data_IF_448434675601
#
_entry.id   IF_448434675601
#
_cell.length_a   1.000
_cell.length_b   1.000
_cell.length_c   1.000
_cell.angle_alpha   90.00
_cell.angle_beta   90.00
_cell.angle_gamma   90.00
#
_symmetry.space_group_name_H-M   'P 1'
#
loop_
_entity.id
_entity.type
_entity.pdbx_description
1 polymer ?
#
# COMPACT_ATOMS: atom_id res chain seq x y z
N UNK A 1 -5.99 13.63 25.90
CA UNK A 1 -6.74 13.09 24.75
C UNK A 1 -5.80 12.24 23.91
N UNK A 2 -5.58 10.66 24.05
CA UNK A 2 -4.52 9.91 23.52
C UNK A 2 -5.26 10.38 21.77
N UNK A 3 -4.19 10.66 21.02
CA UNK A 3 -4.44 10.76 19.21
C UNK A 3 -3.63 9.06 19.54
N UNK A 4 -4.88 8.16 19.08
CA UNK A 4 -4.49 6.80 18.86
C UNK A 4 -3.43 6.51 17.88
N UNK A 5 -2.35 6.33 18.42
CA UNK A 5 -1.27 6.11 16.32
C UNK A 5 -0.90 5.00 17.92
N UNK A 6 -1.34 3.63 17.12
CA UNK A 6 -0.79 2.77 17.33
C UNK A 6 -0.17 2.35 16.84
N UNK A 7 1.26 2.85 17.37
CA UNK A 7 2.64 2.46 16.45
C UNK A 7 3.30 1.57 16.27
N UNK A 8 4.25 1.70 15.82
CA UNK A 8 5.13 0.07 14.81
C UNK A 8 5.79 -0.05 16.30
N UNK A 9 6.18 0.70 17.41
CA UNK A 9 6.74 0.22 18.48
C UNK A 9 5.98 -0.38 19.11
N UNK A 10 4.11 0.59 19.16
CA UNK A 10 3.52 -0.63 20.29
C UNK A 10 2.70 -2.01 19.58
N UNK A 11 3.24 -1.78 17.97
CA UNK A 11 2.57 -3.50 17.74
C UNK A 11 3.93 -4.56 18.18
N UNK A 12 4.88 -3.78 17.77
CA UNK A 12 6.19 -5.14 18.19
C UNK A 12 6.22 -5.12 19.51
N UNK A 13 5.73 -4.38 20.65
CA UNK A 13 6.13 -4.44 22.09
C UNK A 13 4.71 -5.63 22.44
N UNK A 14 3.72 -5.32 21.47
CA UNK A 14 2.25 -6.02 22.37
C UNK A 14 2.79 -7.38 21.37
N UNK A 15 3.37 -7.64 20.32
CA UNK A 15 3.87 -9.05 19.54
C UNK A 15 4.70 -10.22 20.90
N UNK A 16 6.02 -9.03 21.26
CA UNK A 16 6.30 -9.80 22.16
C UNK A 16 5.94 -9.78 23.25
N UNK A 17 5.15 -9.06 24.23
CA UNK A 17 4.30 -9.73 25.00
C UNK A 17 3.61 -11.30 24.94
N UNK A 18 2.78 -10.67 24.06
CA UNK A 18 1.94 -11.99 23.22
C UNK A 18 2.66 -13.42 23.31
N UNK A 19 4.28 -13.39 22.31
CA UNK A 19 4.76 -14.22 22.50
C UNK A 19 5.17 -14.94 23.80
N UNK A 20 6.09 -13.97 24.33
CA UNK A 20 6.00 -14.35 26.11
C UNK A 20 5.20 -15.02 26.57
N UNK A 21 4.30 -14.45 26.86
CA UNK A 21 3.00 -15.05 27.45
C UNK A 21 2.78 -16.47 26.60
N UNK A 22 2.67 -16.79 25.79
CA UNK A 22 1.98 -17.94 24.60
C UNK A 22 3.49 -18.56 25.41
N UNK A 23 4.45 -18.81 25.13
CA UNK A 23 5.90 -19.49 25.21
C UNK A 23 5.38 -19.74 27.40
N UNK A 24 5.05 -19.02 27.94
CA UNK A 24 4.85 -19.34 29.44
C UNK A 24 3.30 -20.83 29.59
N UNK A 25 2.55 -20.07 28.73
CA UNK A 25 1.18 -20.71 28.62
C UNK A 25 1.35 -22.15 27.92
N UNK A 26 1.97 -22.33 27.19
CA UNK A 26 1.71 -24.00 25.92
C UNK A 26 3.32 -24.58 26.17
N UNK A 27 4.67 -23.42 27.13
CA UNK A 27 6.03 -24.64 26.36
C UNK A 27 6.35 -24.49 25.33
N UNK A 28 5.72 -23.86 23.76
CA UNK A 28 5.63 -24.12 22.75
C UNK A 28 7.04 -22.48 22.34
N UNK A 29 8.09 -22.92 21.80
CA UNK A 29 8.86 -21.71 21.14
C UNK A 29 8.25 -21.16 19.93
N UNK A 30 7.49 -20.60 19.95
CA UNK A 30 6.89 -19.32 19.04
C UNK A 30 7.88 -18.69 18.87
N UNK A 31 9.00 -18.43 19.05
CA UNK A 31 10.27 -17.05 18.38
C UNK A 31 10.72 -17.62 17.09
N UNK A 32 10.52 -18.95 16.64
CA UNK A 32 10.75 -19.12 15.27
C UNK A 32 9.56 -18.24 14.50
N UNK A 33 8.53 -18.51 14.64
CA UNK A 33 7.25 -17.68 13.74
C UNK A 33 7.61 -16.45 14.15
N UNK A 34 7.98 -15.78 15.10
CA UNK A 34 8.13 -13.89 14.72
C UNK A 34 9.52 -13.93 14.34
N UNK A 35 10.76 -14.68 14.67
CA UNK A 35 11.80 -14.41 14.01
C UNK A 35 11.61 -14.72 12.36
N UNK A 36 11.12 -15.23 11.56
CA UNK A 36 10.71 -15.08 9.93
C UNK A 36 9.67 -14.21 10.15
N UNK A 37 9.07 -13.70 10.36
CA UNK A 37 8.13 -12.52 10.40
C UNK A 37 8.89 -10.81 10.34
N UNK A 38 10.04 -11.34 11.11
CA UNK A 38 10.94 -9.91 11.58
C UNK A 38 12.14 -9.90 11.71
N UNK A 39 12.37 -10.84 10.49
CA UNK A 39 13.62 -11.36 9.61
C UNK A 39 14.12 -10.01 8.66
N UNK A 40 13.22 -9.55 7.91
CA UNK A 40 13.15 -9.10 6.81
C UNK A 40 13.07 -7.29 8.13
N UNK A 41 12.55 -7.07 9.22
CA UNK A 41 12.90 -6.00 9.59
C UNK A 41 14.70 -6.18 10.52
N UNK A 42 14.95 -6.90 10.21
CA UNK A 42 16.56 -7.60 10.73
C UNK A 42 17.54 -6.75 9.81
N UNK A 43 16.76 -6.61 8.55
CA UNK A 43 18.00 -6.94 7.39
C UNK A 43 17.56 -5.55 6.94
N UNK A 44 16.03 -5.03 6.92
CA UNK A 44 15.82 -4.04 6.49
C UNK A 44 15.80 -3.85 4.94
N UNK A 45 15.64 -4.77 4.12
CA UNK A 45 15.87 -5.72 2.77
C UNK A 45 15.01 -4.61 2.07
N UNK A 46 13.93 -4.38 2.28
CA UNK A 46 12.43 -3.48 1.71
C UNK A 46 12.82 -2.28 1.76
N UNK A 47 13.61 -1.64 2.44
CA UNK A 47 14.06 -0.24 2.72
C UNK A 47 15.11 0.17 1.60
N UNK A 48 15.65 -0.84 0.72
CA UNK A 48 16.47 -0.53 -0.55
C UNK A 48 16.25 0.62 -1.03
N UNK A 49 14.49 0.19 -2.01
CA UNK A 49 13.77 1.15 -2.87
C UNK A 49 12.75 0.48 -2.40
N UNK A 50 11.18 1.49 -2.79
CA UNK A 50 10.15 1.55 -2.71
C UNK A 50 9.04 0.46 -3.25
N UNK A 51 9.91 0.36 -4.56
CA UNK A 51 9.66 -1.41 -4.86
C UNK A 51 9.99 -2.48 -4.55
N UNK A 52 10.82 -2.52 -4.06
CA UNK A 52 11.03 -3.50 -2.89
C UNK A 52 10.27 -3.49 -1.85
N UNK A 53 10.29 -2.37 -1.43
CA UNK A 53 9.04 -1.95 0.21
C UNK A 53 7.50 -2.49 0.03
N UNK A 54 7.29 -2.44 -1.34
CA UNK A 54 5.51 -2.52 -1.88
C UNK A 54 5.58 -4.16 -2.53
N UNK A 55 6.31 -4.98 -2.49
CA UNK A 55 6.96 -6.05 -2.94
C UNK A 55 6.98 -7.18 -1.32
N UNK A 56 7.66 -6.55 -0.48
CA UNK A 56 7.81 -6.89 0.58
C UNK A 56 6.35 -6.83 1.44
N UNK A 57 6.10 -8.10 2.31
CA UNK A 57 4.90 -7.97 2.68
C UNK A 57 5.18 -7.21 4.26
N UNK A 58 6.26 -7.17 4.95
CA UNK A 58 6.50 -6.39 6.05
C UNK A 58 6.42 -4.88 5.77
N UNK A 59 7.47 -4.58 4.76
CA UNK A 59 7.46 -3.46 4.33
C UNK A 59 6.62 -2.62 3.73
N UNK A 60 5.87 -3.15 3.08
CA UNK A 60 4.31 -2.49 2.72
C UNK A 60 3.30 -2.46 3.87
N UNK A 61 3.16 -2.82 5.05
CA UNK A 61 2.32 -2.92 5.55
C UNK A 61 2.99 -1.65 6.57
N UNK A 62 4.40 -1.51 6.71
CA UNK A 62 4.94 -0.15 7.27
C UNK A 62 4.87 0.87 6.67
N UNK A 63 4.90 0.67 5.35
CA UNK A 63 4.56 2.24 4.20
C UNK A 63 3.49 2.87 4.93
N UNK A 64 2.28 1.41 4.58
CA UNK A 64 1.03 2.11 4.63
C UNK A 64 0.49 2.31 5.86
N UNK A 65 1.07 2.17 7.12
CA UNK A 65 0.30 2.55 8.21
C UNK A 65 1.28 4.42 8.14
N UNK A 66 2.45 4.31 7.81
CA UNK A 66 3.26 5.73 7.30
C UNK A 66 2.08 6.42 6.57
N UNK A 67 1.79 6.14 5.76
CA UNK A 67 1.35 6.70 4.45
C UNK A 67 0.13 6.90 5.00
N UNK A 68 -1.12 6.29 6.36
CA UNK A 68 -2.51 6.50 6.81
C UNK A 68 -2.34 8.03 7.93
N UNK A 69 -0.71 7.42 8.51
CA UNK A 69 -0.51 8.99 9.48
C UNK A 69 -0.23 10.17 8.63
N UNK A 70 0.37 10.36 7.75
CA UNK A 70 0.84 11.30 6.74
C UNK A 70 -0.43 11.76 5.95
N UNK A 71 -1.93 11.17 6.31
CA UNK A 71 -3.02 11.86 5.58
C UNK A 71 -3.05 11.45 4.01
N UNK A 72 -2.63 10.50 3.54
CA UNK A 72 -2.26 9.70 2.60
C UNK A 72 -2.86 8.63 2.14
N UNK A 73 -4.01 8.19 2.91
CA UNK A 73 -4.69 7.23 3.01
C UNK A 73 -5.26 6.77 1.81
N UNK A 74 -5.42 7.44 0.71
CA UNK A 74 -6.76 7.76 -0.99
C UNK A 74 -4.79 6.63 -1.69
N UNK A 75 -4.02 6.83 -1.60
CA UNK A 75 -2.88 6.28 -2.21
C UNK A 75 -3.21 4.88 -2.14
N UNK A 76 -3.14 4.43 -0.86
CA UNK A 76 -3.05 3.26 -0.56
C UNK A 76 -4.06 2.27 -1.22
N UNK A 77 -5.62 3.35 -0.92
CA UNK A 77 -6.73 2.85 -1.16
C UNK A 77 -6.91 2.33 -2.93
N UNK A 78 -6.14 3.19 -3.82
CA UNK A 78 -5.55 3.14 -4.70
C UNK A 78 -5.07 1.90 -4.93
N UNK A 79 -3.65 1.63 -4.56
CA UNK A 79 -3.16 0.71 -4.46
C UNK A 79 -3.69 -0.64 -4.99
N UNK A 80 -4.41 -1.05 -3.46
CA UNK A 80 -5.15 -2.51 -3.08
C UNK A 80 -6.03 -2.12 -4.59
N UNK A 81 -6.66 -1.28 -4.76
CA UNK A 81 -7.92 -1.43 -6.12
C UNK A 81 -7.16 -1.82 -7.26
N UNK A 82 -5.93 -1.32 -7.32
CA UNK A 82 -5.07 -1.17 -8.74
C UNK A 82 -4.56 -2.86 -8.97
N UNK A 83 -4.17 -3.61 -7.46
CA UNK A 83 -3.54 -4.91 -7.78
C UNK A 83 -4.72 -6.11 -7.80
N UNK A 84 -6.14 -5.82 -7.22
CA UNK A 84 -7.17 -6.21 -7.30
C UNK A 84 -6.84 -6.19 -9.11
N UNK A 85 -7.17 -5.00 -9.62
CA UNK A 85 -7.60 -4.94 -10.96
C UNK A 85 -6.57 -5.82 -11.53
N UNK A 86 -5.37 -5.34 -11.66
CA UNK A 86 -4.25 -6.14 -12.47
C UNK A 86 -4.39 -7.73 -12.18
N UNK A 87 -4.74 -8.31 -11.40
CA UNK A 87 -5.54 -9.72 -10.49
C UNK A 87 -6.40 -9.86 -11.12
N UNK A 88 -7.76 -9.04 -11.52
CA UNK A 88 -8.43 -9.80 -11.99
C UNK A 88 -8.64 -11.03 -13.22
N UNK A 89 -9.33 -12.37 -13.49
CA UNK A 89 -9.15 -13.12 -13.64
C UNK A 89 -10.24 -13.32 -15.09
N UNK A 90 -11.35 -12.53 -15.01
CA UNK A 90 -12.90 -12.51 -15.79
C UNK A 90 -12.87 -11.02 -16.40
N UNK A 91 -13.55 -10.85 -17.27
CA UNK A 91 -13.53 -9.32 -18.20
C UNK A 91 -14.51 -8.72 -17.25
N UNK A 92 -15.51 -9.56 -16.49
CA UNK A 92 -17.24 -8.74 -15.76
C UNK A 92 -16.05 -8.21 -14.54
N UNK A 93 -15.37 -8.95 -14.08
CA UNK A 93 -14.76 -8.50 -12.69
C UNK A 93 -13.67 -7.38 -13.28
N UNK A 94 -12.88 -7.68 -14.00
CA UNK A 94 -11.84 -6.59 -14.28
C UNK A 94 -12.80 -5.04 -14.77
N UNK A 95 -13.96 -5.15 -15.28
CA UNK A 95 -15.04 -4.31 -15.59
C UNK A 95 -15.19 -3.09 -14.61
N UNK A 96 -15.85 -4.41 -13.09
CA UNK A 96 -16.11 -3.67 -12.43
C UNK A 96 -15.76 -3.45 -11.51
N UNK A 97 -14.33 -3.66 -10.86
CA UNK A 97 -12.94 -3.36 -10.65
C UNK A 97 -12.66 -1.78 -11.15
N UNK A 98 -12.40 -1.81 -12.11
CA UNK A 98 -12.29 -0.56 -13.42
C UNK A 98 -13.36 0.46 -13.11
N UNK A 99 -14.45 0.30 -13.43
CA UNK A 99 -15.74 0.88 -13.10
C UNK A 99 -15.21 2.01 -11.68
N UNK A 100 -14.98 1.25 -10.20
CA UNK A 100 -15.01 1.43 -9.40
C UNK A 100 -13.79 2.91 -8.91
N UNK A 101 -12.40 2.29 -9.89
CA UNK A 101 -11.43 3.08 -9.52
C UNK A 101 -12.10 4.35 -10.21
N UNK A 102 -12.78 4.14 -11.39
CA UNK A 102 -12.45 5.61 -12.44
C UNK A 102 -13.74 6.20 -11.09
N UNK A 103 -14.75 5.67 -10.74
CA UNK A 103 -15.67 6.45 -9.71
C UNK A 103 -15.22 6.75 -8.23
N UNK A 104 -14.44 6.40 -8.00
CA UNK A 104 -13.69 6.53 -6.51
C UNK A 104 -12.59 6.98 -6.33
N UNK A 105 -11.45 7.46 -8.10
CA UNK A 105 -10.39 8.29 -7.76
C UNK A 105 -10.45 9.25 -8.71
N UNK A 106 -10.76 9.10 -10.38
CA UNK A 106 -10.82 9.79 -11.05
C UNK A 106 -12.11 10.73 -11.74
N UNK A 107 -13.04 10.44 -10.65
CA UNK A 107 -14.49 11.65 -11.01
C UNK A 107 -14.16 12.75 -10.01
N UNK A 108 -14.28 13.68 -10.81
CA UNK A 108 -14.17 14.97 -9.95
C UNK A 108 -15.42 15.37 -9.17
N UNK A 109 -14.50 15.56 -7.33
CA UNK A 109 -15.23 15.92 -6.41
C UNK A 109 -15.41 14.65 -6.00
N UNK A 110 -15.04 13.25 -6.54
CA UNK A 110 -15.35 11.86 -5.68
C UNK A 110 -14.23 12.17 -4.59
N UNK A 111 -14.89 11.55 -3.03
CA UNK A 111 -14.33 11.56 -1.45
C UNK A 111 -12.72 11.33 -1.60
N UNK A 112 -12.09 10.11 -2.67
CA UNK A 112 -11.05 10.10 -2.74
C UNK A 112 -10.66 10.34 -3.84
N UNK A 113 -10.34 11.22 -4.66
CA UNK A 113 -10.31 12.06 -5.87
C UNK A 113 -8.67 11.96 -5.63
N UNK A 114 -8.15 11.81 -6.80
CA UNK A 114 -6.49 11.99 -6.68
C UNK A 114 -6.31 12.71 -7.37
N UNK A 115 -5.29 13.62 -6.31
CA UNK A 115 -4.54 15.03 -6.88
C UNK A 115 -3.64 14.85 -7.87
N UNK A 116 -4.19 14.43 -9.35
CA UNK A 116 -3.45 14.07 -10.78
C UNK A 116 -3.29 15.15 -11.89
N UNK A 117 -2.52 15.21 -12.30
CA UNK A 117 -2.75 16.19 -13.82
C UNK A 117 -3.72 16.39 -14.31
N UNK A 118 -4.47 17.06 -15.07
CA UNK A 118 -5.91 16.72 -15.81
C UNK A 118 -5.19 15.60 -16.95
N UNK A 119 -4.19 16.11 -17.57
CA UNK A 119 -3.66 15.07 -18.85
C UNK A 119 -3.44 13.90 -18.59
N UNK A 120 -2.83 13.07 -16.97
CA UNK A 120 -3.22 12.05 -17.11
C UNK A 120 -4.39 11.46 -17.22
N UNK A 121 -5.61 12.48 -16.55
CA UNK A 121 -7.16 11.89 -15.84
C UNK A 121 -7.39 11.79 -17.63
N UNK A 122 -7.01 12.97 -18.16
CA UNK A 122 -8.06 12.54 -19.62
C UNK A 122 -7.62 11.94 -20.74
N UNK A 123 -6.17 11.39 -20.48
CA UNK A 123 -5.92 10.23 -21.31
C UNK A 123 -6.32 8.64 -20.51
N UNK A 124 -6.56 8.55 -19.32
CA UNK A 124 -7.19 7.38 -18.56
C UNK A 124 -8.76 7.27 -19.50
N UNK A 125 -9.59 8.43 -19.01
CA UNK A 125 -11.09 8.55 -18.91
C UNK A 125 -11.15 8.63 -20.46
N UNK A 126 -10.33 9.08 -21.38
CA UNK A 126 -11.59 8.62 -23.15
C UNK A 126 -10.72 7.67 -23.28
N UNK A 127 -9.81 6.86 -22.92
CA UNK A 127 -9.63 5.22 -23.03
C UNK A 127 -10.69 4.49 -22.62
N UNK A 128 -11.24 4.51 -21.52
CA UNK A 128 -12.14 3.88 -20.86
C UNK A 128 -13.44 3.94 -21.07
N UNK A 129 -13.77 5.39 -21.79
CA UNK A 129 -14.86 5.21 -22.28
C UNK A 129 -15.09 4.90 -23.54
N UNK A 130 -13.65 4.97 -24.84
CA UNK A 130 -14.35 4.56 -25.49
C UNK A 130 -14.19 2.86 -25.48
N UNK A 131 -13.72 1.84 -24.79
CA UNK A 131 -14.10 0.96 -24.07
C UNK A 131 -15.44 0.13 -23.57
N UNK A 132 -15.49 1.60 -22.60
CA UNK A 132 -16.78 0.90 -22.25
C UNK A 132 -18.41 1.15 -23.10
N UNK A 133 -17.86 1.54 -24.10
CA UNK A 133 -18.87 1.60 -25.35
C UNK A 133 -18.80 0.98 -26.48
N UNK A 134 -17.52 0.28 -26.67
CA UNK A 134 -17.35 -0.96 -27.87
C UNK A 134 -17.26 -2.32 -27.29
N UNK A 135 -17.35 -2.95 -26.09
CA UNK A 135 -17.91 -4.17 -25.80
C UNK A 135 -16.63 -5.16 -25.83
N UNK A 136 -15.63 -3.90 -25.79
CA UNK A 136 -14.24 -4.23 -25.81
C UNK A 136 -13.28 -5.33 -24.83
N UNK A 137 -12.54 -5.74 -24.94
CA UNK A 137 -11.86 -6.95 -23.53
C UNK A 137 -10.88 -5.52 -23.18
N UNK A 138 -10.68 -5.01 -22.05
CA UNK A 138 -10.36 -4.11 -21.32
C UNK A 138 -8.86 -4.43 -20.85
N UNK A 139 -7.90 -3.39 -21.20
CA UNK A 139 -6.62 -3.65 -21.30
C UNK A 139 -6.19 -3.80 -19.69
N UNK A 140 -5.15 -4.74 -19.19
CA UNK A 140 -4.65 -4.60 -17.72
C UNK A 140 -3.61 -3.50 -17.13
N UNK A 141 -3.26 -2.97 -18.37
CA UNK A 141 -2.42 -1.73 -18.51
C UNK A 141 -2.73 -0.43 -18.37
N UNK A 142 -4.47 -0.24 -18.52
CA UNK A 142 -5.11 1.15 -18.34
C UNK A 142 -4.81 1.86 -17.97
N UNK A 143 -4.43 1.37 -16.41
CA UNK A 143 -4.58 2.73 -15.13
C UNK A 143 -2.65 2.92 -14.59
N UNK A 144 -2.01 2.22 -15.72
CA UNK A 144 -0.76 2.13 -15.78
C UNK A 144 0.11 3.30 -15.26
N UNK A 145 -0.52 4.59 -15.94
CA UNK A 145 0.03 6.03 -15.78
C UNK A 145 -0.07 6.71 -14.35
N UNK A 146 -1.31 5.81 -13.69
CA UNK A 146 -2.30 6.32 -12.60
C UNK A 146 -0.74 5.57 -11.45
N UNK A 147 -1.10 4.59 -11.83
CA UNK A 147 0.56 3.65 -10.63
C UNK A 147 1.24 4.46 -10.83
N UNK A 148 1.75 4.80 -12.19
CA UNK A 148 3.55 5.58 -12.13
C UNK A 148 3.42 6.63 -11.62
N UNK A 149 2.45 7.64 -11.27
CA UNK A 149 1.93 8.73 -10.92
C UNK A 149 1.89 8.79 -9.40
N UNK A 150 1.26 7.81 -8.85
CA UNK A 150 1.05 7.08 -7.50
C UNK A 150 2.68 6.72 -6.64
N UNK A 151 3.61 5.97 -7.67
CA UNK A 151 4.58 5.51 -6.84
C UNK A 151 5.49 6.96 -7.00
N UNK A 152 5.84 7.57 -7.93
CA UNK A 152 5.95 8.84 -8.47
C UNK A 152 6.24 9.74 -6.96
N UNK A 153 5.05 9.79 -6.90
CA UNK A 153 4.41 10.58 -5.62
C UNK A 153 4.77 9.99 -4.10
N UNK A 154 5.06 8.74 -3.92
CA UNK A 154 4.94 8.36 -3.05
C UNK A 154 6.94 8.25 -2.67
N UNK A 155 7.23 8.10 -4.21
CA UNK A 155 8.86 8.41 -3.71
C UNK A 155 9.66 9.78 -3.30
N UNK A 156 8.80 11.11 -3.85
CA UNK A 156 9.06 12.56 -4.06
C UNK A 156 8.70 13.06 -2.60
N UNK A 157 7.77 12.15 -1.70
CA UNK A 157 7.19 12.77 -0.50
C UNK A 157 7.45 12.32 0.71
N UNK A 158 7.24 11.10 0.84
CA UNK A 158 6.89 9.93 1.57
C UNK A 158 8.21 9.23 1.46
N UNK A 159 8.72 8.72 0.62
CA UNK A 159 9.59 7.65 0.64
C UNK A 159 11.15 7.88 1.29
N UNK A 160 11.63 8.89 1.67
CA UNK A 160 13.23 9.54 2.38
C UNK A 160 12.22 9.36 3.63
N UNK A 161 11.71 10.38 3.94
CA UNK A 161 10.96 10.51 5.45
C UNK A 161 10.55 8.90 6.12
N UNK A 162 10.00 8.23 5.51
CA UNK A 162 9.55 6.74 5.69
C UNK A 162 11.10 6.42 5.98
N UNK A 163 11.80 5.91 5.41
CA UNK A 163 13.22 5.14 5.45
C UNK A 163 13.86 6.07 6.53
N UNK A 164 14.09 7.44 6.71
CA UNK A 164 14.59 7.68 7.46
C UNK A 164 14.08 7.86 9.27
N UNK A 165 12.59 7.39 9.11
CA UNK A 165 12.05 7.26 10.51
C UNK A 165 11.97 6.36 11.27
N UNK A 166 12.35 4.86 10.06
CA UNK A 166 12.94 3.23 10.34
C UNK A 166 13.96 3.56 10.51
N UNK A 167 14.89 4.08 9.84
CA UNK A 167 16.27 3.46 10.15
C UNK A 167 16.52 4.69 11.47
N UNK A 168 15.89 5.49 12.02
CA UNK A 168 16.00 6.18 13.30
C UNK A 168 15.68 5.24 14.48
N UNK A 169 14.49 4.65 14.32
CA UNK A 169 13.67 3.70 15.01
C UNK A 169 14.84 2.19 15.46
N UNK A 170 15.87 1.76 14.28
CA UNK A 170 16.64 0.85 14.17
C UNK A 170 17.58 1.31 14.75
N UNK A 171 18.38 2.36 15.17
CA UNK A 171 19.40 2.89 15.98
C UNK A 171 19.33 3.12 17.73
N UNK A 172 18.08 2.92 18.01
CA UNK A 172 17.51 2.48 19.19
C UNK A 172 17.31 1.28 19.88
N UNK A 173 18.04 0.11 19.05
CA UNK A 173 17.90 -1.02 19.71
C UNK A 173 19.09 -1.64 20.67
#
# INVERSE_FOLDING_TARGET
>A
HFKHTYTVRVKYCLERIYICAARVMTGQEYDVLFQNRYASLLNATFLRSLPDCLEDSLGREYLFRFLVQSFSGDLISFYERFKDFRGAVTESERKQIGSRLVMEFLTPDAKRELMISQDIKNKIMIKWKKIENKAKEIPADIFDPLYEWMITTIQDNSWLLFKSTLENLHISV
#
